data_IF_399671667899
#
_entry.id   IF_399671667899
#
_cell.length_a   1.000
_cell.length_b   1.000
_cell.length_c   1.000
_cell.angle_alpha   90.00
_cell.angle_beta   90.00
_cell.angle_gamma   90.00
#
_symmetry.space_group_name_H-M   'P 1'
#
loop_
_entity.id
_entity.type
_entity.pdbx_description
1 polymer ?
#
# COMPACT_ATOMS: atom_id res chain seq x y z
N UNK A 1 6.16 -8.93 -7.39
CA UNK A 1 5.77 -7.93 -7.86
C UNK A 1 4.43 -7.53 -7.67
N UNK A 2 4.13 -6.79 -7.06
CA UNK A 2 2.89 -6.11 -6.85
C UNK A 2 2.65 -4.83 -7.52
N UNK A 3 0.94 -4.94 -8.21
CA UNK A 3 0.59 -3.75 -9.20
C UNK A 3 -0.93 -3.29 -8.86
N UNK A 4 -0.63 -2.19 -9.12
CA UNK A 4 -2.27 -1.84 -9.43
C UNK A 4 -3.23 -2.10 -10.44
N UNK A 5 -4.20 -3.12 -10.00
CA UNK A 5 -5.08 -3.60 -11.12
C UNK A 5 -6.44 -2.38 -11.24
N UNK A 6 -6.91 -1.85 -10.12
CA UNK A 6 -8.14 -1.51 -9.86
C UNK A 6 -8.27 0.07 -9.29
N UNK A 7 -8.96 0.95 -9.37
CA UNK A 7 -8.72 2.03 -8.39
C UNK A 7 -10.08 2.40 -8.52
N UNK A 8 -11.03 2.51 -7.44
CA UNK A 8 -12.56 2.95 -6.94
C UNK A 8 -12.18 3.84 -6.49
N UNK A 9 -13.00 5.16 -7.42
CA UNK A 9 -13.08 6.33 -6.35
C UNK A 9 -14.54 6.74 -6.10
N UNK A 10 -14.77 7.35 -4.85
CA UNK A 10 -15.67 7.56 -4.11
C UNK A 10 -15.16 9.07 -3.45
N UNK A 11 -16.88 9.53 -3.19
CA UNK A 11 -17.05 10.68 -2.24
C UNK A 11 -16.94 10.20 -0.23
N UNK A 12 -16.96 8.76 -0.29
CA UNK A 12 -17.11 8.38 0.54
C UNK A 12 -15.52 8.00 0.73
N UNK A 13 -14.79 7.82 2.05
CA UNK A 13 -13.31 7.20 2.12
C UNK A 13 -13.63 5.55 2.27
N UNK A 14 -14.69 5.31 2.97
CA UNK A 14 -14.75 4.49 3.42
C UNK A 14 -15.42 3.09 1.83
N UNK A 15 -15.80 3.47 1.11
CA UNK A 15 -16.42 3.32 -0.03
C UNK A 15 -14.85 3.05 -1.14
N UNK A 16 -14.23 4.48 -1.01
CA UNK A 16 -12.90 4.58 -2.26
C UNK A 16 -12.21 3.41 -1.68
N UNK A 17 -10.79 2.45 -2.58
CA UNK A 17 -10.06 2.25 -2.56
C UNK A 17 -9.06 2.05 -3.57
N UNK A 18 -7.87 1.13 -3.52
CA UNK A 18 -6.74 0.53 -4.52
C UNK A 18 -7.10 -0.64 -4.50
N UNK A 19 -6.96 -1.52 -5.83
CA UNK A 19 -7.15 -3.44 -5.37
C UNK A 19 -5.19 -3.12 -5.78
N UNK A 20 -4.77 -4.04 -5.38
CA UNK A 20 -3.12 -3.98 -5.87
C UNK A 20 -3.11 -6.05 -6.15
N UNK A 21 -2.82 -6.62 -6.45
CA UNK A 21 -2.28 -7.87 -6.99
C UNK A 21 -0.83 -7.81 -6.69
N UNK A 22 -0.50 -9.16 -6.47
CA UNK A 22 0.89 -9.43 -6.14
C UNK A 22 1.08 -10.97 -7.43
N UNK A 23 1.50 -9.94 -8.95
CA UNK A 23 1.78 -10.81 -9.89
C UNK A 23 3.21 -11.05 -10.39
N UNK A 24 3.78 -11.34 -8.55
CA UNK A 24 5.04 -11.91 -9.12
C UNK A 24 5.23 -13.35 -8.62
N UNK A 25 5.73 -14.16 -9.05
CA UNK A 25 6.29 -15.53 -8.47
C UNK A 25 6.32 -16.18 -7.16
N UNK A 26 6.67 -15.26 -6.98
CA UNK A 26 7.10 -15.52 -5.00
C UNK A 26 6.15 -14.28 -3.93
N UNK A 27 6.19 -14.95 -2.76
CA UNK A 27 5.45 -13.82 -1.40
C UNK A 27 5.88 -12.37 -1.61
N UNK A 28 5.48 -11.68 -1.43
CA UNK A 28 6.16 -10.25 -1.66
C UNK A 28 5.25 -9.47 -0.07
N UNK A 29 6.43 -9.13 0.64
CA UNK A 29 5.79 -8.25 1.96
C UNK A 29 5.81 -6.87 1.31
N UNK A 30 4.40 -5.95 1.56
CA UNK A 30 4.03 -5.50 1.69
C UNK A 30 4.78 -3.79 2.31
N UNK A 31 5.54 -4.36 2.97
CA UNK A 31 6.44 -3.50 3.99
C UNK A 31 7.14 -2.50 3.18
N UNK A 32 7.69 -1.38 2.66
CA UNK A 32 8.02 -0.27 1.99
C UNK A 32 7.44 -0.24 0.72
N UNK A 33 6.21 0.14 0.36
CA UNK A 33 4.99 -0.01 -1.04
C UNK A 33 4.95 1.27 -0.77
N UNK A 34 4.58 2.34 -1.07
CA UNK A 34 4.37 3.37 -1.10
C UNK A 34 2.91 4.02 -2.30
N UNK A 35 1.72 4.20 -2.34
CA UNK A 35 1.29 4.27 -3.14
C UNK A 35 0.75 6.04 -3.23
N UNK A 36 0.85 6.62 -4.47
CA UNK A 36 0.79 8.48 -4.51
C UNK A 36 -0.13 8.50 -5.57
N UNK A 37 -0.68 9.80 -5.45
CA UNK A 37 -1.12 10.67 -6.77
C UNK A 37 -0.17 11.05 -7.14
N UNK A 38 -0.23 11.12 -8.88
CA UNK A 38 0.78 12.23 -9.60
C UNK A 38 0.75 13.63 -8.89
N UNK A 39 0.01 14.13 -8.21
CA UNK A 39 -0.42 15.40 -7.77
C UNK A 39 0.65 15.42 -6.66
N UNK A 40 0.99 14.34 -5.75
CA UNK A 40 1.69 14.39 -4.81
C UNK A 40 3.70 14.66 -5.14
N UNK A 41 3.67 13.97 -6.54
CA UNK A 41 4.58 14.23 -6.90
C UNK A 41 4.94 15.88 -7.71
N UNK A 42 4.09 16.49 -8.09
CA UNK A 42 3.43 17.70 -8.69
C UNK A 42 3.90 18.73 -7.81
N UNK A 43 3.60 18.48 -6.25
CA UNK A 43 3.15 19.69 -5.65
C UNK A 43 4.49 19.37 -4.50
N UNK A 44 4.92 18.15 -4.60
CA UNK A 44 5.94 18.01 -3.44
C UNK A 44 5.30 17.72 -2.08
N UNK A 45 3.81 17.05 -2.07
CA UNK A 45 3.28 16.87 -0.60
C UNK A 45 2.68 15.93 -0.80
N UNK A 46 3.39 15.24 0.19
CA UNK A 46 3.50 13.49 0.23
C UNK A 46 2.67 13.07 1.15
N UNK A 47 2.34 14.05 2.15
CA UNK A 47 1.58 13.66 3.67
C UNK A 47 -0.03 13.20 3.53
N UNK A 48 -0.50 13.85 2.36
CA UNK A 48 -1.88 13.70 2.58
C UNK A 48 -2.30 12.99 1.06
N UNK A 49 -1.35 12.70 0.38
CA UNK A 49 -1.27 12.03 -1.33
C UNK A 49 -0.78 11.05 -1.00
N UNK A 50 -0.56 10.40 0.13
CA UNK A 50 0.28 9.24 -0.27
C UNK A 50 -0.32 7.87 0.88
N UNK A 51 0.31 6.81 0.91
CA UNK A 51 0.15 5.61 1.74
C UNK A 51 0.92 5.03 1.65
N UNK A 52 2.13 4.89 2.94
CA UNK A 52 2.87 3.77 3.54
C UNK A 52 2.56 2.92 4.01
N UNK A 53 2.72 1.46 3.54
CA UNK A 53 2.23 0.58 4.04
C UNK A 53 3.39 -0.23 4.69
N UNK A 54 3.16 -0.36 6.02
CA UNK A 54 3.61 -0.35 7.88
C UNK A 54 3.26 -2.34 7.96
N UNK A 55 2.57 -3.03 6.66
CA UNK A 55 2.40 -3.69 7.34
C UNK A 55 3.91 -5.19 6.81
N UNK A 56 3.97 -5.78 7.46
CA UNK A 56 4.92 -7.11 7.40
C UNK A 56 4.42 -8.42 6.99
N UNK A 57 2.66 -7.71 6.28
CA UNK A 57 2.68 -8.97 5.53
C UNK A 57 2.96 -9.25 4.38
N UNK A 58 2.77 -10.85 4.35
CA UNK A 58 3.47 -11.65 3.34
C UNK A 58 2.15 -12.06 1.93
N UNK A 59 1.72 -11.31 1.33
CA UNK A 59 1.45 -11.16 0.12
C UNK A 59 1.68 -12.81 -1.10
N UNK A 60 0.79 -13.72 -0.86
CA UNK A 60 1.19 -14.75 -2.05
C UNK A 60 1.08 -14.43 -3.40
N UNK A 61 1.80 -15.14 -4.12
CA UNK A 61 1.49 -15.18 -5.84
C UNK A 61 0.05 -15.46 -6.49
N UNK A 62 -0.48 -14.38 -7.23
CA UNK A 62 -1.92 -14.05 -7.60
C UNK A 62 -2.88 -13.73 -6.53
N UNK A 63 -2.49 -13.22 -5.47
CA UNK A 63 -3.50 -12.71 -4.05
C UNK A 63 -3.80 -11.11 -4.30
N UNK A 64 -5.35 -10.64 -3.76
CA UNK A 64 -4.76 -9.60 -3.87
C UNK A 64 -4.99 -8.89 -2.62
N UNK A 65 -4.69 -7.05 -2.21
CA UNK A 65 -5.02 -6.73 -1.44
C UNK A 65 -5.83 -5.42 -1.79
N UNK A 66 -6.26 -5.25 -0.98
CA UNK A 66 -7.16 -4.22 -1.31
C UNK A 66 -6.78 -3.22 -0.04
N UNK A 67 -6.63 -1.60 -0.58
CA UNK A 67 -6.15 -0.50 0.43
C UNK A 67 -7.66 0.49 0.24
N UNK A 68 -8.42 0.67 1.25
CA UNK A 68 -9.42 1.53 1.83
C UNK A 68 -8.33 2.81 2.14
N UNK A 69 -9.44 4.09 1.78
CA UNK A 69 -9.20 5.24 2.60
C UNK A 69 -9.47 5.61 3.87
N UNK A 70 -10.46 4.82 4.43
CA UNK A 70 -11.28 4.75 5.62
C UNK A 70 -10.35 4.45 6.66
N UNK A 71 -11.33 3.82 7.85
CA UNK A 71 -10.37 3.20 8.31
C UNK A 71 -10.84 2.19 8.79
N UNK A 72 -9.96 1.35 9.66
CA UNK A 72 -10.43 -0.07 9.63
C UNK A 72 -9.26 -0.86 10.51
N UNK A 73 -9.05 -2.31 10.37
CA UNK A 73 -7.93 -3.34 10.94
C UNK A 73 -7.41 -4.01 9.85
N UNK A 74 -6.21 -3.63 10.06
CA UNK A 74 -5.61 -4.78 8.38
C UNK A 74 -5.68 -6.33 8.91
N UNK A 75 -6.36 -7.04 7.76
CA UNK A 75 -6.70 -8.33 7.90
C UNK A 75 -6.95 -9.52 6.65
N UNK A 76 -6.52 -10.18 6.44
CA UNK A 76 -7.18 -11.26 5.93
C UNK A 76 -8.40 -11.65 5.82
N UNK A 77 -9.24 -11.60 4.95
CA UNK A 77 -10.71 -12.06 5.07
C UNK A 77 -11.30 -12.60 3.48
N UNK A 78 -12.25 -13.07 3.59
CA UNK A 78 -12.49 -14.02 2.24
C UNK A 78 -13.66 -12.83 2.17
N UNK A 79 -13.82 -12.75 0.79
CA UNK A 79 -15.05 -12.02 -0.15
C UNK A 79 -16.42 -12.78 -0.08
N UNK A 80 -17.77 -12.65 -0.67
CA UNK A 80 -18.75 -13.33 -0.23
C UNK A 80 -18.45 -14.16 -1.81
N UNK A 81 -17.65 -14.30 -2.64
CA UNK A 81 -17.23 -14.98 -3.99
C UNK A 81 -15.67 -15.84 -3.28
N UNK A 82 -15.73 -15.98 -2.32
CA UNK A 82 -15.04 -17.00 -1.55
C UNK A 82 -13.30 -16.69 -1.57
N UNK A 83 -13.00 -15.66 -2.34
CA UNK A 83 -11.58 -15.02 -2.69
C UNK A 83 -11.19 -14.52 -1.55
N UNK A 84 -9.67 -14.89 -1.52
CA UNK A 84 -8.79 -14.20 -0.27
C UNK A 84 -8.32 -13.43 -0.56
N UNK A 85 -8.48 -12.17 0.24
CA UNK A 85 -8.29 -10.29 0.43
C UNK A 85 -7.18 -10.37 1.56
N UNK A 86 -6.07 -9.49 1.34
CA UNK A 86 -5.56 -8.62 2.36
C UNK A 86 -6.10 -7.64 2.24
N UNK A 87 -7.39 -6.75 3.61
CA UNK A 87 -7.68 -5.60 3.79
C UNK A 87 -6.65 -5.19 4.57
N UNK A 88 -6.09 -3.17 3.79
CA UNK A 88 -5.41 -2.38 4.45
C UNK A 88 -6.07 -1.40 4.40
N UNK A 89 -5.91 0.00 4.99
CA UNK A 89 -6.47 1.00 5.44
C UNK A 89 -5.50 1.90 5.69
N UNK A 90 -5.98 2.94 5.12
CA UNK A 90 -4.85 4.72 5.06
C UNK A 90 -5.77 4.93 6.33
N UNK A 91 -7.26 4.95 7.45
CA UNK A 91 -6.88 5.78 8.42
C UNK A 91 -7.31 6.85 8.40
N UNK A 92 -8.13 7.54 7.27
CA UNK A 92 -8.59 8.55 6.84
C UNK A 92 -10.19 9.15 6.89
N UNK A 93 -10.39 10.85 7.42
CA UNK A 93 -11.72 10.74 7.45
C UNK A 93 -12.85 11.05 6.26
N UNK A 94 -11.45 11.42 5.22
CA UNK A 94 -12.31 11.90 3.61
C UNK A 94 -11.49 11.08 2.83
N UNK A 95 -11.86 11.04 1.41
CA UNK A 95 -11.36 10.56 0.41
C UNK A 95 -10.33 11.57 -0.16
N UNK A 96 -9.66 11.12 -1.07
CA UNK A 96 -8.21 11.12 -1.42
C UNK A 96 -8.41 11.27 -2.91
N UNK A 97 -8.64 10.14 -3.61
CA UNK A 97 -8.74 9.71 -4.49
C UNK A 97 -9.58 10.48 -5.89
N UNK A 98 -10.46 10.59 -5.33
CA UNK A 98 -11.76 11.50 -5.70
C UNK A 98 -11.55 12.56 -5.49
N UNK A 99 -10.61 13.52 -4.87
CA UNK A 99 -10.35 14.72 -4.74
C UNK A 99 -9.17 15.08 -5.75
N UNK A 100 -8.11 13.88 -6.31
CA UNK A 100 -6.90 14.16 -6.91
C UNK A 100 -7.28 13.86 -8.17
N UNK A 101 -7.42 13.88 -9.31
CA UNK A 101 -7.95 13.60 -10.48
C UNK A 101 -6.27 13.12 -11.09
N UNK A 102 -6.17 11.82 -11.26
CA UNK A 102 -4.93 11.36 -12.22
C UNK A 102 -4.34 10.13 -11.81
N UNK A 103 -3.06 9.44 -12.33
CA UNK A 103 -2.84 8.20 -12.10
C UNK A 103 -2.60 8.50 -10.66
N UNK A 104 -2.27 6.95 -9.78
CA UNK A 104 -1.86 6.92 -8.84
C UNK A 104 -0.29 5.83 -9.47
N UNK A 105 0.53 6.11 -8.95
CA UNK A 105 1.98 5.27 -8.82
C UNK A 105 1.70 4.73 -7.16
N UNK A 106 2.37 3.27 -7.49
CA UNK A 106 2.56 2.11 -6.46
C UNK A 106 4.50 2.20 -7.09
N UNK A 107 5.22 2.40 -5.37
CA UNK A 107 6.70 2.84 -5.63
C UNK A 107 6.35 1.66 -4.64
N UNK A 108 8.10 1.14 -5.43
CA UNK A 108 9.11 0.17 -4.26
C UNK A 108 10.10 0.33 -3.52
N UNK A 109 10.62 0.28 -2.50
CA UNK A 109 12.25 -0.37 -2.43
C UNK A 109 12.85 -0.76 -3.75
N UNK A 110 13.59 0.21 -4.13
CA UNK A 110 14.73 -0.19 -5.13
C UNK A 110 16.54 -0.81 -4.36
N UNK A 111 16.86 0.09 -3.65
CA UNK A 111 17.95 0.37 -3.06
C UNK A 111 17.88 0.56 -1.49
N UNK A 112 18.72 0.44 -0.91
CA UNK A 112 18.68 0.20 0.75
C UNK A 112 20.16 0.52 1.29
N UNK A 113 20.80 1.44 1.30
CA UNK A 113 22.00 1.79 2.01
C UNK A 113 21.92 1.36 3.70
N UNK A 114 22.87 1.08 4.28
CA UNK A 114 23.07 0.58 5.96
C UNK A 114 24.48 1.24 6.03
N UNK A 115 24.30 2.05 6.76
CA UNK A 115 25.58 2.05 7.48
C UNK A 115 26.54 0.81 8.31
N UNK A 116 27.57 1.36 8.38
CA UNK A 116 28.61 0.18 9.16
C UNK A 116 28.69 0.23 10.80
N UNK A 117 27.66 0.18 11.11
CA UNK A 117 27.35 0.37 12.97
C UNK A 117 26.72 -0.11 13.35
N UNK A 118 26.41 -1.66 14.15
CA UNK A 118 25.98 -2.18 15.23
C UNK A 118 26.77 -3.64 15.81
N UNK A 119 27.73 -3.99 15.13
CA UNK A 119 27.95 -5.29 15.55
C UNK A 119 29.44 -5.55 15.44
N UNK A 120 29.98 -4.39 16.63
CA UNK A 120 31.53 -4.52 16.64
C UNK A 120 32.10 -4.08 17.86
N UNK A 121 30.97 -3.97 18.52
CA UNK A 121 31.32 -3.74 20.10
C UNK A 121 30.58 -4.82 21.42
N UNK A 122 30.85 -6.19 20.99
CA UNK A 122 30.07 -7.21 21.84
C UNK A 122 31.14 -8.33 21.92
N UNK A 123 32.83 -8.00 21.15
CA UNK A 123 33.53 -8.91 21.81
C UNK A 123 34.99 -8.60 22.17
N UNK A 124 34.80 -8.33 23.61
CA UNK A 124 36.33 -7.77 23.93
C UNK A 124 35.73 -8.77 25.89
#
# INVERSE_FOLDING_TARGET
>A
MIRIVGVQRNDSPDEEFVLFQNQGTLRETLRGHVVLSELALECADNFDLAHVFREDEQVPCGMYVILYTGHGKPRWARTKDNALIFFAYMGRDEAIWAKCPGPLHLLMKQHSYTNRAANQLMAS
#
